data_IF_718566698032
#
_entry.id   IF_718566698032
#
_cell.length_a   1.000
_cell.length_b   1.000
_cell.length_c   1.000
_cell.angle_alpha   90.00
_cell.angle_beta   90.00
_cell.angle_gamma   90.00
#
_symmetry.space_group_name_H-M   'P 1'
#
loop_
_entity.id
_entity.type
_entity.pdbx_description
1 polymer ?
#
# COMPACT_ATOMS: atom_id res chain seq x y z
N UNK A 1 10.35 17.93 -26.55
CA UNK A 1 10.05 18.15 -24.98
C UNK A 1 8.87 17.13 -24.64
N UNK A 2 8.66 15.52 -24.21
CA UNK A 2 8.09 14.76 -23.66
C UNK A 2 8.58 13.84 -23.14
N UNK A 3 9.72 14.00 -22.17
CA UNK A 3 10.06 12.60 -20.94
C UNK A 3 10.19 13.05 -19.41
N UNK A 4 8.93 14.10 -19.04
CA UNK A 4 8.96 14.75 -18.02
C UNK A 4 7.92 14.10 -17.37
N UNK A 5 6.92 13.31 -17.78
CA UNK A 5 5.30 13.16 -16.93
C UNK A 5 5.33 11.73 -16.03
N UNK A 6 6.22 10.64 -16.64
CA UNK A 6 6.73 9.18 -16.38
C UNK A 6 6.95 9.17 -14.86
N UNK A 7 7.60 10.29 -14.66
CA UNK A 7 8.19 10.23 -13.09
C UNK A 7 7.36 10.78 -12.55
N UNK A 8 6.30 11.50 -12.16
CA UNK A 8 5.10 11.85 -11.15
C UNK A 8 4.26 10.47 -11.15
N UNK A 9 4.16 10.10 -12.15
CA UNK A 9 2.81 8.00 -11.57
C UNK A 9 3.36 8.01 -10.61
N UNK A 10 4.62 7.30 -10.84
CA UNK A 10 5.60 6.10 -9.74
C UNK A 10 5.08 6.82 -7.82
N UNK A 11 5.33 8.40 -7.85
CA UNK A 11 5.78 8.52 -6.83
C UNK A 11 3.94 8.77 -6.39
N UNK A 12 2.86 8.87 -7.06
CA UNK A 12 1.59 8.70 -6.67
C UNK A 12 0.92 7.27 -6.15
N UNK A 13 1.76 6.67 -6.30
CA UNK A 13 0.76 5.19 -6.11
C UNK A 13 1.32 4.43 -4.90
N UNK A 14 2.95 5.12 -4.54
CA UNK A 14 3.81 4.51 -3.42
C UNK A 14 3.13 5.74 -2.00
N UNK A 15 2.47 6.89 -2.43
CA UNK A 15 2.22 7.89 -1.50
C UNK A 15 0.31 7.35 -0.82
N UNK A 16 -0.03 6.71 -2.01
CA UNK A 16 -1.41 6.21 -1.54
C UNK A 16 -1.22 5.27 -0.95
N UNK A 17 -0.88 3.74 -0.88
CA UNK A 17 -0.14 2.86 -0.16
C UNK A 17 0.87 3.40 1.33
N UNK A 18 0.78 4.61 0.86
CA UNK A 18 1.48 5.36 2.73
C UNK A 18 0.66 5.77 3.28
N UNK A 19 -0.26 6.49 2.65
CA UNK A 19 -1.68 7.25 2.96
C UNK A 19 -2.61 6.09 3.97
N UNK A 20 -2.80 5.00 2.98
CA UNK A 20 -3.53 3.55 3.97
C UNK A 20 -3.08 3.31 5.36
N UNK A 21 -1.40 3.07 4.91
CA UNK A 21 -0.81 2.55 6.01
C UNK A 21 -0.88 3.65 7.11
N UNK A 22 -0.45 4.83 6.64
CA UNK A 22 -0.85 5.75 8.00
C UNK A 22 -1.54 5.56 8.59
N UNK A 23 -2.92 5.67 8.17
CA UNK A 23 -3.77 6.30 8.55
C UNK A 23 -4.09 4.86 9.46
N UNK A 24 -3.69 3.79 8.87
CA UNK A 24 -3.96 2.43 10.31
C UNK A 24 -2.81 2.42 10.86
N UNK A 25 -1.94 3.04 10.90
CA UNK A 25 -0.60 3.62 11.77
C UNK A 25 -1.33 4.30 12.92
N UNK A 26 -1.85 5.60 12.77
CA UNK A 26 -2.14 6.38 13.52
C UNK A 26 -3.50 6.06 14.56
N UNK A 27 -4.41 5.21 13.80
CA UNK A 27 -5.48 5.10 14.58
C UNK A 27 -4.57 3.53 15.56
N UNK A 28 -3.56 3.07 15.36
CA UNK A 28 -2.69 2.52 16.45
C UNK A 28 -1.70 3.31 17.42
N UNK A 29 -1.50 4.43 16.90
CA UNK A 29 -0.92 5.33 17.78
C UNK A 29 -1.72 5.79 18.73
N UNK A 30 -2.92 6.53 18.28
CA UNK A 30 -3.72 7.09 18.93
C UNK A 30 -4.59 6.22 20.69
N UNK A 31 -3.88 5.33 20.79
CA UNK A 31 -4.12 4.20 21.87
C UNK A 31 -3.27 3.76 22.83
N UNK A 32 -2.11 4.79 22.84
CA UNK A 32 -0.96 4.34 23.36
C UNK A 32 -0.50 5.87 24.42
N UNK A 33 -1.17 6.40 25.35
CA UNK A 33 -0.34 6.88 26.28
C UNK A 33 0.59 6.75 26.71
N UNK A 34 1.93 7.20 26.43
CA UNK A 34 3.07 7.11 26.82
C UNK A 34 3.86 8.40 26.61
N UNK A 35 4.27 8.81 27.70
CA UNK A 35 4.79 10.36 28.01
C UNK A 35 6.08 10.19 27.87
N UNK A 36 6.90 10.78 27.09
CA UNK A 36 8.31 11.36 26.91
C UNK A 36 9.08 11.05 28.05
N UNK A 37 9.97 10.77 28.54
CA UNK A 37 10.72 10.47 29.72
C UNK A 37 11.63 12.26 29.54
N UNK A 38 10.98 13.19 30.65
CA UNK A 38 12.29 13.92 30.80
C UNK A 38 13.77 13.85 31.18
N UNK A 39 14.72 14.69 30.63
CA UNK A 39 15.93 14.58 30.58
C UNK A 39 16.05 15.52 31.97
N UNK A 40 16.93 14.78 33.22
CA UNK A 40 17.03 15.53 34.22
C UNK A 40 18.17 16.09 34.40
N UNK A 41 18.41 17.21 34.78
CA UNK A 41 19.51 17.93 35.63
C UNK A 41 21.07 18.73 35.19
N UNK A 42 21.04 19.80 35.04
CA UNK A 42 22.44 20.21 35.59
C UNK A 42 22.13 21.31 36.02
N UNK A 43 22.92 21.22 36.79
CA UNK A 43 23.26 22.89 38.17
C UNK A 43 22.09 23.43 38.57
N UNK A 44 22.85 23.43 40.47
CA UNK A 44 22.19 24.20 41.08
C UNK A 44 23.30 25.48 41.18
N UNK A 45 22.54 26.34 41.77
CA UNK A 45 23.07 27.60 42.01
C UNK A 45 22.75 28.19 43.77
N UNK A 46 23.28 28.45 44.83
CA UNK A 46 22.99 28.30 45.88
C UNK A 46 22.30 30.13 45.93
N UNK A 47 21.58 30.26 47.62
CA UNK A 47 20.61 31.43 47.44
C UNK A 47 20.77 32.64 48.27
N UNK A 48 20.11 32.93 48.09
CA UNK A 48 20.28 34.72 49.15
C UNK A 48 18.89 34.94 49.70
N UNK A 49 18.47 34.36 51.09
CA UNK A 49 17.08 34.87 51.81
C UNK A 49 17.24 36.67 51.38
N UNK A 50 15.32 36.88 51.65
CA UNK A 50 15.24 37.66 52.30
C UNK A 50 14.15 38.31 52.74
N UNK A 51 13.25 38.40 54.06
CA UNK A 51 12.59 38.46 54.38
C UNK A 51 10.94 38.14 54.51
N UNK A 52 10.13 37.51 55.47
CA UNK A 52 8.88 37.66 55.66
C UNK A 52 8.94 38.81 56.06
N UNK A 53 7.46 39.43 55.03
CA UNK A 53 6.20 40.70 55.80
C UNK A 53 5.04 40.08 55.70
N UNK A 54 4.28 39.88 56.71
CA UNK A 54 3.32 39.69 57.10
C UNK A 54 2.00 40.30 56.08
N UNK A 55 0.75 39.76 55.22
CA UNK A 55 0.25 40.64 54.53
C UNK A 55 -0.98 41.23 54.63
N UNK A 56 -1.34 42.81 54.19
CA UNK A 56 -2.20 44.19 54.87
C UNK A 56 -3.52 43.20 53.77
N UNK A 57 -4.27 42.83 54.98
CA UNK A 57 -5.74 42.58 54.33
C UNK A 57 -6.24 43.72 53.76
N UNK A 58 -7.54 43.38 52.11
CA UNK A 58 -7.79 44.46 51.51
C UNK A 58 -9.47 44.11 52.28
N UNK A 59 -9.66 45.59 52.04
CA UNK A 59 -11.34 46.08 52.67
C UNK A 59 -12.01 45.18 51.49
N UNK A 60 -13.65 45.10 52.00
CA UNK A 60 -14.50 43.83 51.55
C UNK A 60 -14.92 44.51 49.98
N UNK A 61 -14.77 43.53 49.16
CA UNK A 61 -15.60 44.03 48.04
C UNK A 61 -16.83 44.09 47.52
N UNK A 62 -17.40 45.14 46.73
CA UNK A 62 -18.97 45.14 46.37
C UNK A 62 -19.69 43.90 45.77
N UNK A 63 -20.97 43.77 45.69
CA UNK A 63 -21.47 42.00 45.47
C UNK A 63 -21.42 42.59 43.45
N UNK A 64 -20.97 41.70 43.14
CA UNK A 64 -20.59 41.85 41.72
C UNK A 64 -22.12 41.76 40.97
N UNK A 65 -22.33 42.34 40.20
CA UNK A 65 -23.42 42.15 39.28
C UNK A 65 -23.54 40.71 38.18
N UNK A 66 -24.94 39.78 38.70
CA UNK A 66 -24.90 38.29 37.84
C UNK A 66 -25.36 38.94 36.64
N UNK A 67 -23.99 38.57 35.47
CA UNK A 67 -24.16 38.10 34.48
C UNK A 67 -25.01 36.90 33.88
N UNK A 68 -26.24 37.66 33.09
CA UNK A 68 -26.82 36.12 32.69
C UNK A 68 -26.45 35.95 30.86
N UNK A 69 -26.06 34.29 31.47
CA UNK A 69 -25.48 33.95 30.72
C UNK A 69 -26.24 33.59 29.33
N UNK A 70 -25.98 33.48 28.20
CA UNK A 70 -26.90 33.01 27.09
C UNK A 70 -26.86 31.57 26.88
N UNK A 71 -28.16 30.63 26.63
CA UNK A 71 -27.89 29.52 26.47
C UNK A 71 -26.84 29.15 25.86
N UNK A 72 -25.58 28.22 26.03
CA UNK A 72 -24.79 27.64 25.42
C UNK A 72 -25.58 26.47 24.42
N UNK A 73 -25.20 26.91 22.85
CA UNK A 73 -25.75 25.54 21.78
C UNK A 73 -24.75 25.10 21.47
N UNK A 74 -24.81 23.70 22.28
CA UNK A 74 -23.85 23.08 22.02
C UNK A 74 -23.48 22.49 20.43
N UNK A 75 -22.92 22.63 20.30
CA UNK A 75 -22.79 22.37 18.65
C UNK A 75 -23.05 20.76 18.30
N UNK A 76 -23.64 20.40 17.00
CA UNK A 76 -24.19 19.48 17.09
C UNK A 76 -23.08 18.15 17.18
N UNK A 77 -23.58 17.31 18.18
CA UNK A 77 -22.58 15.60 18.03
C UNK A 77 -21.97 15.64 16.73
N UNK A 78 -20.67 15.08 16.36
CA UNK A 78 -20.20 14.19 15.17
C UNK A 78 -20.89 13.37 14.64
N UNK A 79 -21.20 12.54 13.49
CA UNK A 79 -22.01 11.38 13.12
C UNK A 79 -20.61 10.60 14.42
N UNK A 80 -21.13 9.25 14.69
CA UNK A 80 -20.40 8.30 14.73
C UNK A 80 -19.66 7.34 14.12
N UNK A 81 -19.86 7.97 12.88
CA UNK A 81 -18.16 7.68 11.85
C UNK A 81 -18.51 6.04 11.61
N UNK A 82 -17.23 5.20 10.94
CA UNK A 82 -17.79 4.04 10.56
C UNK A 82 -17.82 3.22 12.14
N UNK A 83 -17.60 3.33 13.19
CA UNK A 83 -18.24 2.82 14.39
C UNK A 83 -19.20 1.86 14.40
N UNK A 84 -20.34 2.96 13.80
CA UNK A 84 -21.66 2.68 13.58
C UNK A 84 -22.48 1.50 12.67
N UNK A 85 -21.56 1.74 11.44
CA UNK A 85 -21.41 0.70 10.34
C UNK A 85 -22.18 -0.65 11.29
N UNK A 86 -23.02 -1.46 11.22
CA UNK A 86 -23.24 -2.95 11.19
C UNK A 86 -22.79 -3.99 10.29
N UNK A 87 -20.97 -3.90 10.34
CA UNK A 87 -20.37 -5.02 9.69
C UNK A 87 -20.98 -6.06 9.41
N UNK A 88 -21.44 -6.66 10.47
CA UNK A 88 -21.95 -8.10 10.64
C UNK A 88 -23.28 -8.19 9.24
N UNK A 89 -24.38 -7.13 9.43
CA UNK A 89 -25.25 -6.58 7.83
C UNK A 89 -24.44 -7.04 6.62
N UNK A 90 -23.38 -6.31 7.34
CA UNK A 90 -22.37 -6.05 5.21
C UNK A 90 -22.17 -7.25 5.52
N UNK A 91 -21.70 -8.08 5.91
CA UNK A 91 -20.82 -9.49 5.65
C UNK A 91 -22.17 -10.17 5.07
N UNK A 92 -23.01 -10.30 5.91
CA UNK A 92 -23.92 -11.32 5.40
C UNK A 92 -24.82 -10.86 4.06
N UNK A 93 -24.60 -9.65 3.79
CA UNK A 93 -25.02 -9.27 2.07
C UNK A 93 -24.22 -9.94 1.32
N UNK A 94 -22.28 -9.51 1.57
CA UNK A 94 -21.52 -9.41 0.84
C UNK A 94 -20.93 -10.93 1.36
N UNK A 95 -21.22 -12.06 1.27
CA UNK A 95 -20.73 -13.39 1.81
C UNK A 95 -19.21 -13.90 1.41
N UNK A 96 -19.19 -13.54 -0.02
CA UNK A 96 -17.77 -14.40 -0.23
C UNK A 96 -17.20 -12.54 -1.08
N UNK A 97 -17.37 -11.58 -0.69
CA UNK A 97 -16.66 -10.38 -0.64
C UNK A 97 -15.03 -10.78 0.01
N UNK A 98 -13.89 -10.42 -1.16
CA UNK A 98 -12.02 -10.39 -0.47
C UNK A 98 -12.24 -9.61 0.52
N UNK A 99 -13.03 -8.38 0.75
CA UNK A 99 -12.60 -7.37 1.65
C UNK A 99 -12.71 -7.86 3.41
N UNK A 100 -13.27 -9.06 3.25
CA UNK A 100 -13.05 -9.62 5.03
C UNK A 100 -11.97 -10.53 4.75
N UNK A 101 -11.32 -11.02 4.16
CA UNK A 101 -10.43 -11.91 4.12
C UNK A 101 -8.82 -10.73 3.85
N UNK A 102 -9.21 -9.38 3.37
CA UNK A 102 -7.68 -8.89 3.14
C UNK A 102 -7.61 -7.48 4.22
N UNK A 103 -8.95 -7.11 3.88
CA UNK A 103 -9.07 -5.39 5.05
C UNK A 103 -10.03 -5.67 6.03
N UNK A 104 -10.95 -6.11 6.09
CA UNK A 104 -11.69 -6.05 7.31
C UNK A 104 -11.03 -6.03 8.65
N UNK A 105 -11.26 -4.95 9.87
CA UNK A 105 -10.54 -4.91 11.17
C UNK A 105 -10.12 -5.98 11.47
N UNK A 106 -9.58 -6.70 12.03
CA UNK A 106 -9.50 -8.00 12.99
C UNK A 106 -7.74 -7.77 14.10
N UNK A 107 -8.13 -8.62 14.93
CA UNK A 107 -7.17 -9.34 15.74
C UNK A 107 -7.20 -10.60 15.66
N UNK A 108 -7.66 -11.27 14.90
CA UNK A 108 -7.08 -12.76 14.86
C UNK A 108 -5.91 -13.21 14.43
N UNK A 109 -4.84 -13.73 14.89
CA UNK A 109 -3.31 -13.74 14.66
C UNK A 109 -3.60 -14.91 13.03
N UNK A 110 -4.74 -15.65 13.46
CA UNK A 110 -4.61 -16.93 12.32
C UNK A 110 -4.90 -15.99 10.76
N UNK A 111 -6.26 -15.28 10.76
CA UNK A 111 -6.26 -14.78 9.19
C UNK A 111 -5.25 -13.30 9.15
N UNK A 112 -4.29 -12.77 10.28
CA UNK A 112 -3.62 -11.92 9.80
C UNK A 112 -2.41 -12.53 9.41
N UNK A 113 -2.22 -13.47 9.67
CA UNK A 113 -0.95 -14.38 9.41
C UNK A 113 -1.50 -14.78 7.57
N UNK A 114 -2.48 -15.27 7.71
CA UNK A 114 -3.09 -15.22 6.21
C UNK A 114 -2.97 -14.59 5.29
N UNK A 115 -3.38 -13.14 5.82
CA UNK A 115 -2.83 -12.09 4.62
C UNK A 115 -1.73 -11.68 4.10
N UNK A 116 -0.90 -12.18 5.65
CA UNK A 116 0.83 -11.73 5.10
C UNK A 116 1.28 -12.38 4.34
N UNK A 117 0.82 -14.09 4.37
CA UNK A 117 1.44 -15.40 3.25
C UNK A 117 0.59 -14.88 2.03
N UNK A 118 -0.79 -14.36 1.87
CA UNK A 118 -1.02 -14.54 0.70
C UNK A 118 -1.04 -13.06 -0.14
N UNK A 119 -0.16 -11.67 0.83
CA UNK A 119 0.93 -10.59 0.23
C UNK A 119 2.05 -11.21 -0.53
N UNK A 120 3.10 -11.64 0.21
CA UNK A 120 3.94 -12.43 -0.22
C UNK A 120 3.45 -12.92 -1.45
N UNK A 121 2.80 -13.90 -1.38
CA UNK A 121 2.62 -14.96 -2.86
C UNK A 121 2.16 -13.87 -3.91
N UNK A 122 1.32 -12.80 -3.60
CA UNK A 122 1.10 -12.22 -4.56
C UNK A 122 1.76 -11.18 -5.29
N UNK A 123 2.80 -11.03 -4.09
CA UNK A 123 3.89 -10.54 -4.45
C UNK A 123 5.05 -11.04 -5.68
N UNK A 124 5.43 -12.23 -5.28
CA UNK A 124 6.24 -13.08 -5.60
C UNK A 124 5.55 -13.49 -7.20
N UNK A 125 4.43 -13.08 -7.61
CA UNK A 125 3.90 -13.75 -8.53
C UNK A 125 3.75 -12.47 -9.78
N UNK A 126 3.52 -11.07 -9.03
CA UNK A 126 3.86 -9.92 -9.40
C UNK A 126 5.18 -9.47 -9.62
N UNK A 127 6.08 -10.00 -9.14
CA UNK A 127 7.71 -9.99 -9.60
C UNK A 127 7.87 -10.52 -10.98
N UNK A 128 7.52 -11.87 -11.27
CA UNK A 128 7.42 -12.77 -12.69
C UNK A 128 6.73 -11.40 -13.44
N UNK A 129 5.05 -11.00 -13.18
CA UNK A 129 4.52 -10.86 -14.42
C UNK A 129 5.52 -9.06 -14.72
N UNK A 130 6.04 -8.57 -14.00
CA UNK A 130 6.90 -7.53 -14.28
C UNK A 130 8.14 -7.89 -14.94
N UNK A 131 8.80 -9.16 -14.36
CA UNK A 131 10.29 -9.25 -15.51
C UNK A 131 9.52 -10.36 -16.76
N UNK A 132 8.43 -10.44 -16.69
CA UNK A 132 8.10 -11.01 -18.44
C UNK A 132 8.89 -12.60 -18.02
N UNK A 133 8.99 -13.16 -16.94
CA UNK A 133 9.26 -14.68 -16.72
C UNK A 133 8.24 -15.01 -16.62
N UNK A 134 6.56 -14.72 -15.89
CA UNK A 134 5.77 -15.35 -15.91
C UNK A 134 5.43 -16.35 -16.96
N UNK A 135 4.82 -17.07 -16.51
CA UNK A 135 3.68 -17.79 -17.19
C UNK A 135 2.60 -17.38 -18.04
N UNK A 136 1.90 -17.34 -19.42
CA UNK A 136 0.70 -16.62 -19.58
C UNK A 136 -0.67 -17.28 -18.38
N UNK A 137 -0.56 -18.09 -17.92
CA UNK A 137 -1.62 -18.32 -16.92
C UNK A 137 -0.99 -17.76 -15.38
N UNK A 138 -0.12 -17.72 -15.36
CA UNK A 138 0.04 -16.86 -13.70
C UNK A 138 -0.16 -15.13 -14.09
N UNK A 139 0.30 -14.70 -15.32
CA UNK A 139 -0.03 -13.70 -15.72
C UNK A 139 -2.04 -13.16 -15.80
N UNK A 140 -2.76 -14.25 -16.39
CA UNK A 140 -3.68 -14.13 -16.33
C UNK A 140 -4.76 -14.14 -14.64
N UNK A 141 -4.20 -15.21 -14.27
CA UNK A 141 -4.43 -15.49 -12.03
C UNK A 141 -4.07 -13.94 -11.72
N UNK A 142 -2.98 -13.73 -11.68
CA UNK A 142 -2.85 -12.20 -11.26
C UNK A 142 -3.63 -11.23 -11.69
N UNK A 143 -3.98 -10.97 -12.64
CA UNK A 143 -4.74 -10.10 -13.10
C UNK A 143 -6.03 -10.29 -12.87
N UNK A 144 -6.78 -11.80 -13.13
CA UNK A 144 -7.85 -12.06 -12.60
C UNK A 144 -7.99 -11.83 -10.75
N UNK A 145 -7.52 -12.13 -10.25
CA UNK A 145 -7.30 -11.42 -8.53
C UNK A 145 -7.41 -10.08 -8.73
N UNK A 146 -6.60 -9.46 -9.37
CA UNK A 146 -6.64 -8.03 -9.40
C UNK A 146 -8.03 -7.29 -9.44
N UNK A 147 -8.73 -7.83 -10.74
CA UNK A 147 -9.68 -7.66 -10.69
C UNK A 147 -11.82 -7.82 -9.73
N UNK A 148 -10.94 -9.30 -9.88
CA UNK A 148 -12.24 -9.62 -8.38
C UNK A 148 -11.80 -8.66 -7.29
N UNK A 149 -10.66 -8.75 -6.71
CA UNK A 149 -10.18 -7.54 -5.73
C UNK A 149 -11.45 -6.28 -5.74
N UNK A 150 -10.30 -5.50 -6.94
CA UNK A 150 -10.88 -4.27 -7.18
C UNK A 150 -12.82 -4.12 -7.41
N UNK A 151 -13.48 -5.16 -7.77
CA UNK A 151 -14.65 -5.04 -7.99
C UNK A 151 -15.29 -5.69 -6.60
N UNK A 152 -14.60 -6.28 -5.90
CA UNK A 152 -15.38 -6.62 -4.63
C UNK A 152 -15.40 -5.32 -3.60
N UNK A 153 -14.27 -4.59 -3.42
CA UNK A 153 -14.20 -3.30 -2.98
C UNK A 153 -14.91 -2.94 -3.24
N UNK A 154 -15.50 -2.22 -4.65
CA UNK A 154 -16.74 -1.33 -5.12
C UNK A 154 -17.78 -1.69 -4.66
N UNK A 155 -18.17 -2.94 -5.10
CA UNK A 155 -19.94 -3.70 -4.28
C UNK A 155 -19.55 -3.09 -2.80
N UNK A 156 -18.87 -3.33 -1.75
CA UNK A 156 -18.44 -3.29 -0.59
C UNK A 156 -19.09 -1.46 -0.18
N UNK A 157 -18.03 -0.96 -1.39
CA UNK A 157 -18.37 0.52 -0.91
C UNK A 157 -19.57 0.99 -1.16
N UNK A 158 -19.97 0.44 -2.51
CA UNK A 158 -21.26 0.99 -3.00
C UNK A 158 -22.65 0.54 -1.46
N UNK A 159 -22.00 -0.63 -1.34
CA UNK A 159 -23.91 -1.49 -0.55
C UNK A 159 -23.41 -0.14 1.01
N UNK A 160 -22.11 -0.11 1.47
CA UNK A 160 -22.04 0.69 2.71
C UNK A 160 -22.84 2.07 2.31
N UNK A 161 -22.16 3.25 1.07
CA UNK A 161 -22.85 3.86 0.53
C UNK A 161 -24.52 4.42 0.83
N UNK A 162 -24.94 3.32 0.18
CA UNK A 162 -26.17 3.13 -0.15
C UNK A 162 -27.10 2.87 1.13
N UNK A 163 -26.78 2.00 2.24
CA UNK A 163 -27.48 1.60 3.29
C UNK A 163 -27.38 2.62 4.37
N UNK A 164 -25.89 2.78 4.86
CA UNK A 164 -25.41 3.82 5.93
C UNK A 164 -24.86 4.96 5.63
N UNK A 165 -25.67 6.23 4.59
CA UNK A 165 -24.97 7.19 4.19
C UNK A 165 -25.37 8.45 5.43
N UNK A 166 -26.61 8.94 6.51
CA UNK A 166 -26.62 9.41 7.36
C UNK A 166 -25.64 8.85 9.25
N UNK A 167 -25.10 8.01 8.28
CA UNK A 167 -23.81 7.35 9.67
C UNK A 167 -22.46 7.25 10.28
N UNK A 168 -22.50 7.93 8.43
CA UNK A 168 -21.09 8.61 8.08
C UNK A 168 -21.26 9.79 8.06
N UNK A 169 -19.47 10.58 8.39
CA UNK A 169 -19.48 11.93 8.48
C UNK A 169 -19.31 12.11 7.01
N UNK A 170 -18.90 13.93 6.78
CA UNK A 170 -18.66 14.28 5.81
C UNK A 170 -17.65 13.55 5.36
N UNK A 171 -16.46 13.31 5.94
CA UNK A 171 -15.16 12.90 5.54
C UNK A 171 -14.79 11.85 5.05
N UNK A 172 -15.84 10.78 5.92
CA UNK A 172 -15.78 9.40 5.56
C UNK A 172 -16.61 9.21 4.14
N UNK A 173 -17.40 9.88 3.86
CA UNK A 173 -18.35 9.55 2.96
C UNK A 173 -17.50 10.09 1.36
N UNK A 174 -16.70 11.01 1.57
CA UNK A 174 -16.00 11.83 0.60
C UNK A 174 -14.63 10.87 0.42
N UNK A 175 -13.88 10.18 1.35
CA UNK A 175 -13.13 8.91 1.29
C UNK A 175 -13.77 7.79 0.63
N UNK A 176 -15.15 7.10 0.95
CA UNK A 176 -15.41 6.25 0.62
C UNK A 176 -15.79 6.26 -1.19
N UNK A 177 -16.21 7.83 -1.93
CA UNK A 177 -16.59 8.03 -3.05
C UNK A 177 -15.20 8.18 -4.10
N UNK A 178 -13.74 8.67 -2.99
CA UNK A 178 -12.82 8.31 -3.83
C UNK A 178 -12.17 7.22 -3.73
N UNK A 179 -12.13 6.57 -2.76
CA UNK A 179 -11.89 4.85 -2.94
C UNK A 179 -12.57 4.31 -4.35
N UNK A 180 -14.18 4.37 -4.18
CA UNK A 180 -15.21 3.90 -5.27
C UNK A 180 -14.65 4.04 -6.60
N UNK A 181 -14.28 5.45 -6.63
CA UNK A 181 -13.12 6.03 -8.10
C UNK A 181 -11.99 5.44 -8.35
N UNK A 182 -11.33 5.12 -7.22
CA UNK A 182 -10.16 4.46 -7.55
C UNK A 182 -10.13 2.98 -8.38
N UNK A 183 -10.90 2.80 -7.51
CA UNK A 183 -11.45 0.76 -7.91
C UNK A 183 -11.91 0.84 -9.18
N UNK A 184 -13.12 1.82 -9.96
CA UNK A 184 -13.48 1.36 -10.85
C UNK A 184 -12.15 2.10 -11.78
N UNK A 185 -11.36 3.50 -11.49
CA UNK A 185 -10.17 3.44 -12.49
C UNK A 185 -9.25 1.99 -12.60
N UNK A 186 -8.93 1.60 -11.66
CA UNK A 186 -7.84 0.31 -11.75
C UNK A 186 -8.47 -0.66 -12.86
N UNK A 187 -9.92 -0.94 -12.49
CA UNK A 187 -10.47 -1.69 -13.19
C UNK A 187 -10.65 -1.50 -15.10
N UNK A 188 -10.76 -0.18 -14.91
CA UNK A 188 -10.26 0.28 -16.67
C UNK A 188 -9.36 -0.30 -17.32
N UNK A 189 -8.45 0.37 -15.98
CA UNK A 189 -6.92 -0.11 -16.72
C UNK A 189 -6.12 -1.50 -16.82
N UNK A 190 -6.81 -2.50 -16.13
CA UNK A 190 -6.19 -4.10 -16.15
C UNK A 190 -6.46 -4.72 -17.34
N UNK A 191 -7.47 -4.55 -18.09
CA UNK A 191 -6.88 -5.01 -19.34
C UNK A 191 -5.69 -4.48 -20.15
N UNK A 192 -5.05 -3.28 -20.20
CA UNK A 192 -4.48 -2.63 -21.04
C UNK A 192 -3.11 -3.30 -20.52
N UNK A 193 -2.92 -3.28 -18.67
CA UNK A 193 -1.94 -3.57 -18.01
C UNK A 193 -2.16 -5.06 -18.39
N UNK A 194 -3.15 -5.62 -18.36
CA UNK A 194 -2.41 -7.63 -18.60
C UNK A 194 -1.86 -7.56 -19.98
N UNK A 195 -2.34 -6.66 -21.34
CA UNK A 195 -1.91 -6.72 -22.40
C UNK A 195 -0.89 -6.43 -22.66
N UNK A 196 -0.22 -5.38 -22.05
CA UNK A 196 1.37 -4.99 -21.50
C UNK A 196 2.14 -6.07 -20.70
N UNK A 197 1.45 -7.11 -20.07
CA UNK A 197 2.49 -8.14 -19.41
C UNK A 197 2.69 -9.03 -20.28
N UNK A 198 1.36 -9.55 -21.39
CA UNK A 198 2.06 -10.49 -21.95
C UNK A 198 2.88 -10.18 -23.67
N UNK A 199 3.02 -8.81 -23.34
CA UNK A 199 3.55 -7.94 -24.51
C UNK A 199 5.24 -8.27 -24.18
N UNK A 200 5.42 -8.21 -22.89
CA UNK A 200 6.96 -8.29 -22.27
C UNK A 200 6.92 -10.09 -22.35
N UNK A 201 6.12 -10.87 -21.39
CA UNK A 201 6.79 -12.27 -21.62
C UNK A 201 7.09 -12.64 -23.33
N UNK A 202 5.91 -11.99 -24.27
CA UNK A 202 6.38 -12.55 -25.48
C UNK A 202 8.38 -12.02 -25.89
N UNK A 203 8.46 -10.74 -25.30
CA UNK A 203 9.40 -10.17 -25.86
C UNK A 203 10.38 -10.98 -25.28
N UNK A 204 10.64 -10.71 -24.05
CA UNK A 204 11.46 -12.14 -22.92
C UNK A 204 11.61 -13.38 -23.45
N UNK A 205 10.60 -14.43 -23.89
CA UNK A 205 10.42 -15.50 -24.59
C UNK A 205 11.62 -15.31 -26.09
N UNK A 206 11.08 -14.12 -26.58
CA UNK A 206 11.73 -14.27 -27.99
C UNK A 206 13.05 -14.18 -27.71
N UNK A 207 13.71 -13.20 -27.29
CA UNK A 207 14.99 -12.81 -26.55
C UNK A 207 15.75 -14.40 -26.10
N UNK A 208 14.81 -15.06 -25.26
CA UNK A 208 15.85 -16.44 -24.58
C UNK A 208 16.00 -17.25 -25.58
N UNK A 209 14.80 -16.93 -27.26
CA UNK A 209 14.79 -18.27 -28.29
C UNK A 209 15.68 -17.91 -28.74
N UNK A 210 16.44 -16.40 -29.26
CA UNK A 210 17.58 -15.68 -30.15
C UNK A 210 18.45 -16.09 -29.15
N UNK A 211 19.06 -16.11 -27.82
CA UNK A 211 20.17 -15.97 -27.02
C UNK A 211 20.67 -18.00 -27.01
N UNK A 212 19.12 -18.40 -26.83
CA UNK A 212 19.63 -20.21 -26.97
C UNK A 212 20.02 -20.60 -28.41
N UNK A 213 19.83 -19.89 -29.44
CA UNK A 213 20.10 -20.53 -31.17
C UNK A 213 21.91 -19.64 -31.21
N UNK A 214 21.86 -18.28 -30.74
CA UNK A 214 23.64 -17.91 -30.81
C UNK A 214 24.36 -18.89 -30.09
N UNK A 215 24.16 -19.48 -28.58
CA UNK A 215 24.88 -20.29 -28.64
C UNK A 215 24.88 -21.83 -28.88
N UNK A 216 23.87 -22.46 -29.90
CA UNK A 216 24.05 -23.45 -30.40
C UNK A 216 25.04 -22.97 -31.67
N UNK A 217 24.74 -21.78 -32.18
CA UNK A 217 25.93 -21.68 -33.28
C UNK A 217 27.04 -20.96 -33.21
N UNK A 218 27.36 -20.89 -31.82
CA UNK A 218 28.48 -20.55 -31.27
C UNK A 218 29.37 -22.26 -31.09
N UNK A 219 28.75 -22.81 -30.43
CA UNK A 219 29.07 -24.30 -29.97
C UNK A 219 29.09 -24.88 -31.16
N UNK A 220 28.73 -24.76 -32.72
CA UNK A 220 28.57 -25.71 -33.78
C UNK A 220 29.95 -25.52 -34.35
N UNK A 221 30.57 -23.85 -33.95
CA UNK A 221 31.25 -23.42 -35.09
C UNK A 221 32.62 -23.51 -34.05
N UNK A 222 32.56 -23.79 -32.82
CA UNK A 222 33.95 -24.09 -32.42
C UNK A 222 34.15 -25.48 -32.48
N UNK A 223 33.12 -26.33 -32.40
CA UNK A 223 33.21 -27.89 -33.01
C UNK A 223 34.12 -27.95 -33.92
N UNK A 224 33.21 -27.26 -35.36
CA UNK A 224 33.95 -27.32 -36.69
C UNK A 224 35.53 -26.68 -36.78
N UNK A 225 35.91 -25.79 -36.04
CA UNK A 225 37.45 -25.37 -35.57
C UNK A 225 38.25 -25.97 -35.07
N UNK A 226 37.44 -27.24 -33.95
CA UNK A 226 38.24 -27.70 -33.31
C UNK A 226 38.98 -28.82 -34.65
N UNK A 227 37.46 -29.70 -35.23
CA UNK A 227 37.98 -30.81 -35.96
C UNK A 227 38.75 -30.27 -37.22
N UNK A 228 38.85 -28.99 -37.98
CA UNK A 228 39.98 -28.84 -38.61
C UNK A 228 41.11 -28.62 -38.19
N UNK A 229 41.33 -28.12 -36.95
CA UNK A 229 42.76 -27.95 -36.42
C UNK A 229 43.22 -29.29 -36.49
N UNK A 230 42.39 -30.43 -35.58
CA UNK A 230 42.77 -31.79 -35.68
C UNK A 230 43.32 -32.36 -37.11
N UNK A 231 42.24 -32.45 -37.61
CA UNK A 231 42.50 -32.51 -39.27
C UNK A 231 43.88 -32.20 -39.71
N UNK A 232 44.25 -30.95 -39.47
CA UNK A 232 45.38 -30.00 -39.69
C UNK A 232 46.80 -30.83 -39.35
N UNK A 233 46.83 -30.53 -38.26
CA UNK A 233 47.72 -31.88 -37.33
C UNK A 233 47.59 -33.38 -37.55
N UNK A 234 47.28 -34.11 -38.29
CA UNK A 234 47.22 -35.19 -39.21
C UNK A 234 47.88 -35.26 -40.51
N UNK A 235 47.67 -34.07 -41.42
CA UNK A 235 48.23 -34.32 -42.64
C UNK A 235 49.97 -34.56 -42.77
N UNK A 236 49.89 -35.28 -43.44
CA UNK A 236 51.56 -35.78 -43.31
C UNK A 236 52.80 -34.59 -44.02
N UNK A 237 53.68 -34.50 -43.44
CA UNK A 237 54.47 -33.38 -43.76
C UNK A 237 54.72 -33.07 -44.94
N UNK A 238 54.53 -32.47 -45.95
CA UNK A 238 54.77 -32.15 -47.73
C UNK A 238 56.18 -32.25 -47.92
N UNK A 239 56.80 -33.69 -48.03
CA UNK A 239 57.89 -34.02 -48.71
C UNK A 239 57.99 -32.91 -49.79
N UNK A 240 58.93 -31.69 -49.54
CA UNK A 240 59.02 -30.40 -50.86
C UNK A 240 60.53 -31.05 -51.01
N UNK A 241 60.74 -31.62 -52.03
CA UNK A 241 61.79 -31.80 -53.21
C UNK A 241 63.02 -30.38 -53.14
#
# INVERSE_FOLDING_TARGET
MRSGWRRWLGIAVVAVGAAFALLALATLLRGGSDAPPAPADVAAVPPASDALQPEPEPPPEPPEPRELRPPELLPPEPPPGFAAIDLEEVREALPDNLYWELAAPTKDPRLLGDREREKKRRNEQYGKVLSGTGTEDEIRDYYDYRNRMSADYVRFVDYVLERYPEKLGEQDLELLHVARRLHLARLQELPRRMQEAFDRKREQDAAREAWLADEEAFEAAAREAAEAEADAATAPPSDTP
#
